data_IF_837638618974
#
_entry.id   IF_837638618974
#
_cell.length_a   1.000
_cell.length_b   1.000
_cell.length_c   1.000
_cell.angle_alpha   90.00
_cell.angle_beta   90.00
_cell.angle_gamma   90.00
#
_symmetry.space_group_name_H-M   'P 1'
#
loop_
_entity.id
_entity.type
_entity.pdbx_description
1 polymer ?
#
# COMPACT_ATOMS: atom_id res chain seq x y z
N UNK A 1 16.85 -0.27 -11.21
CA UNK A 1 15.57 0.08 -10.99
C UNK A 1 15.63 1.52 -10.47
N UNK A 2 15.23 2.47 -11.14
CA UNK A 2 15.18 3.83 -10.87
C UNK A 2 14.33 4.13 -9.89
N UNK A 3 14.80 5.00 -8.75
CA UNK A 3 14.39 4.85 -7.24
C UNK A 3 13.36 6.42 -7.45
N UNK A 4 12.03 5.26 -7.25
CA UNK A 4 10.93 6.82 -7.28
C UNK A 4 10.97 7.51 -6.26
N UNK A 5 11.26 9.43 -6.65
CA UNK A 5 11.42 10.49 -5.90
C UNK A 5 10.01 10.26 -4.74
N UNK A 6 10.18 11.41 -3.68
CA UNK A 6 8.99 11.55 -3.10
C UNK A 6 7.68 11.80 -3.96
N UNK A 7 8.24 12.95 -5.01
CA UNK A 7 7.11 13.80 -5.49
C UNK A 7 6.58 12.62 -6.63
N UNK A 8 7.63 11.84 -7.22
CA UNK A 8 6.74 10.91 -7.95
C UNK A 8 6.25 9.44 -7.40
N UNK A 9 5.99 9.39 -6.04
CA UNK A 9 4.97 8.71 -5.41
C UNK A 9 4.65 9.15 -4.65
N UNK A 10 4.29 10.56 -4.23
CA UNK A 10 2.78 11.42 -4.52
C UNK A 10 2.07 11.51 -5.70
N UNK A 11 2.85 12.08 -6.55
CA UNK A 11 1.87 11.79 -7.80
C UNK A 11 1.28 10.77 -8.01
N UNK A 12 1.83 9.57 -8.55
CA UNK A 12 1.21 8.21 -8.58
C UNK A 12 0.20 7.78 -7.53
N UNK A 13 0.31 8.02 -5.90
CA UNK A 13 -1.32 8.49 -5.59
C UNK A 13 -1.99 9.21 -5.54
N UNK A 14 -1.65 9.97 -6.09
CA UNK A 14 -2.86 11.12 -6.44
C UNK A 14 -3.36 10.86 -7.89
N UNK A 15 -2.56 10.69 -8.97
CA UNK A 15 -3.31 9.44 -10.16
C UNK A 15 -4.40 8.96 -9.69
N UNK A 16 -4.33 7.80 -8.85
CA UNK A 16 -5.32 6.92 -8.18
C UNK A 16 -6.55 7.49 -7.55
N UNK A 17 -6.63 8.56 -6.90
CA UNK A 17 -7.38 8.93 -6.66
C UNK A 17 -9.14 9.05 -6.88
N UNK A 18 -8.77 9.23 -8.17
CA UNK A 18 -10.18 9.70 -8.78
C UNK A 18 -11.25 8.17 -9.19
N UNK A 19 -10.78 6.93 -8.84
CA UNK A 19 -11.01 5.90 -8.88
C UNK A 19 -11.37 5.32 -7.35
N UNK A 20 -10.28 5.64 -6.57
CA UNK A 20 -9.70 4.34 -5.47
C UNK A 20 -10.92 4.63 -4.58
N UNK A 21 -12.00 3.81 -4.44
CA UNK A 21 -12.99 3.64 -3.18
C UNK A 21 -11.92 3.28 -1.98
N UNK A 22 -11.52 2.36 -1.93
CA UNK A 22 -10.93 1.61 -0.78
C UNK A 22 -9.74 1.69 -0.49
N UNK A 23 -8.59 1.49 0.49
CA UNK A 23 -7.36 1.87 0.43
C UNK A 23 -6.94 1.01 2.27
N UNK A 24 -6.15 -0.21 1.39
CA UNK A 24 -5.93 -1.29 2.58
C UNK A 24 -4.37 -1.08 2.49
N UNK A 25 -4.13 -1.59 4.26
CA UNK A 25 -2.97 -1.24 4.39
C UNK A 25 -2.53 -2.95 5.28
N UNK A 26 -1.00 -3.19 4.60
CA UNK A 26 -0.65 -4.86 5.23
C UNK A 26 0.43 -4.45 5.58
N UNK A 27 0.76 -4.68 6.72
CA UNK A 27 1.67 -4.47 8.15
C UNK A 27 2.04 -5.80 8.15
N UNK A 28 3.45 -6.05 7.75
CA UNK A 28 4.24 -7.17 7.71
C UNK A 28 4.94 -7.31 8.88
N UNK A 29 5.07 -6.26 9.67
CA UNK A 29 5.71 -6.51 11.10
C UNK A 29 4.71 -6.04 12.71
N UNK A 30 3.54 -6.54 11.87
CA UNK A 30 2.08 -5.81 12.67
C UNK A 30 1.75 -4.48 13.05
N UNK A 31 0.45 -4.07 13.52
CA UNK A 31 0.05 -2.88 13.45
C UNK A 31 0.32 -2.11 14.81
N UNK A 32 0.43 -3.23 16.01
CA UNK A 32 0.28 -2.69 16.82
C UNK A 32 1.37 -1.41 16.90
N UNK A 33 0.71 0.22 17.67
CA UNK A 33 1.39 1.25 17.68
C UNK A 33 2.12 2.16 16.67
N UNK A 34 1.94 0.85 15.58
CA UNK A 34 2.35 1.71 14.34
C UNK A 34 1.71 3.46 13.81
N UNK A 35 2.83 4.31 13.99
CA UNK A 35 2.08 5.99 13.59
C UNK A 35 1.52 6.17 12.48
N UNK A 36 1.63 5.25 11.54
CA UNK A 36 -0.26 5.36 10.96
C UNK A 36 -1.21 5.30 11.51
N UNK A 37 -1.25 4.81 12.39
CA UNK A 37 -2.80 4.36 12.99
C UNK A 37 -3.06 5.43 14.13
N UNK A 38 -1.60 6.55 14.13
CA UNK A 38 -2.29 7.23 15.24
C UNK A 38 -2.79 8.59 14.02
N UNK A 39 -1.71 9.24 12.81
CA UNK A 39 -2.53 9.10 12.15
C UNK A 39 -3.80 9.47 11.69
N UNK A 40 -4.65 8.42 11.33
CA UNK A 40 -5.33 7.58 11.05
C UNK A 40 -6.70 7.04 12.17
N UNK A 41 -6.20 8.09 13.07
CA UNK A 41 -7.46 7.55 14.11
C UNK A 41 -8.54 8.00 14.42
N UNK A 42 -9.05 8.79 13.62
CA UNK A 42 -9.93 9.53 13.30
C UNK A 42 -10.92 8.47 11.95
N UNK A 43 -10.18 7.82 11.26
CA UNK A 43 -10.82 6.75 10.72
C UNK A 43 -11.24 5.89 10.88
N UNK A 44 -12.44 5.31 10.45
CA UNK A 44 -12.87 3.67 10.75
C UNK A 44 -11.98 3.01 10.01
N UNK A 45 -11.46 1.61 10.37
CA UNK A 45 -10.96 0.26 9.44
C UNK A 45 -11.46 -0.70 10.06
N UNK A 46 -11.80 -1.67 9.03
CA UNK A 46 -11.67 -3.04 9.43
C UNK A 46 -10.24 -3.96 9.18
N UNK A 47 -9.83 -4.31 10.80
CA UNK A 47 -8.67 -5.18 11.36
C UNK A 47 -8.90 -6.58 10.70
N UNK A 48 -7.81 -7.29 9.95
CA UNK A 48 -8.04 -8.61 9.71
C UNK A 48 -6.76 -8.89 10.09
N UNK A 49 -6.50 -10.04 11.00
CA UNK A 49 -5.65 -11.03 10.60
C UNK A 49 -5.38 -11.85 9.37
N UNK A 50 -4.26 -12.13 9.13
CA UNK A 50 -3.98 -12.86 8.20
C UNK A 50 -4.53 -12.11 6.76
N UNK A 51 -3.46 -12.37 5.47
CA UNK A 51 -4.11 -12.12 4.23
C UNK A 51 -4.16 -13.43 2.96
N UNK A 52 -5.77 -13.84 2.95
CA UNK A 52 -5.31 -14.74 1.78
C UNK A 52 -5.12 -14.37 0.53
N UNK A 53 -4.77 -16.21 -0.12
CA UNK A 53 -3.95 -15.91 -1.72
C UNK A 53 -5.21 -15.01 -2.42
N UNK A 54 -4.88 -14.13 -3.64
CA UNK A 54 -5.37 -13.77 -4.17
C UNK A 54 -5.62 -11.67 -4.36
N UNK A 55 -4.92 -11.45 -3.33
CA UNK A 55 -4.78 -9.84 -2.74
C UNK A 55 -4.18 -8.95 -3.86
N UNK A 56 -4.36 -9.58 -4.56
CA UNK A 56 -3.75 -8.39 -5.78
C UNK A 56 -2.24 -9.32 -6.43
N UNK A 57 -1.12 -9.56 -5.38
CA UNK A 57 -0.12 -10.04 -5.63
C UNK A 57 0.76 -11.09 -4.99
N UNK A 58 0.08 -11.42 -3.77
CA UNK A 58 0.30 -12.48 -2.89
C UNK A 58 0.36 -14.13 -3.40
N UNK A 59 0.89 -14.60 -4.18
CA UNK A 59 0.97 -16.02 -4.11
C UNK A 59 0.42 -17.21 -3.26
N UNK A 60 1.22 -16.77 -2.26
CA UNK A 60 1.28 -17.33 -0.57
C UNK A 60 0.35 -16.85 0.21
N UNK A 61 -0.22 -17.29 0.51
CA UNK A 61 -1.21 -16.64 1.99
C UNK A 61 -0.61 -16.12 3.44
N UNK A 62 -0.74 -15.10 3.91
CA UNK A 62 0.36 -14.62 4.77
C UNK A 62 -0.44 -14.54 6.11
N UNK A 63 -0.95 -15.51 6.89
CA UNK A 63 -1.59 -15.78 8.01
C UNK A 63 -1.14 -15.00 9.48
N UNK A 64 -0.16 -14.05 9.66
CA UNK A 64 0.36 -13.65 10.31
C UNK A 64 0.67 -11.92 10.36
N UNK A 65 0.06 -11.89 9.43
CA UNK A 65 0.06 -10.05 8.99
C UNK A 65 -0.78 -9.34 9.17
N UNK A 66 -0.99 -8.42 9.21
CA UNK A 66 -2.28 -7.65 10.13
C UNK A 66 -2.62 -6.42 8.61
N UNK A 67 -4.19 -6.86 8.12
CA UNK A 67 -4.57 -5.75 7.05
C UNK A 67 -5.24 -5.03 7.95
N UNK A 68 -5.71 -3.77 7.69
CA UNK A 68 -6.50 -2.56 7.77
C UNK A 68 -7.02 -2.06 6.55
N UNK A 69 -8.46 -1.90 6.73
CA UNK A 69 -8.71 -1.82 5.17
C UNK A 69 -9.85 -0.22 5.63
N UNK A 70 -9.32 0.64 4.64
CA UNK A 70 -10.37 1.94 4.90
C UNK A 70 -11.12 2.66 4.04
N UNK A 71 -11.86 2.57 3.97
CA UNK A 71 -12.79 3.79 3.08
C UNK A 71 -11.70 5.11 2.70
N UNK A 72 -11.82 5.66 1.40
CA UNK A 72 -11.19 6.16 0.83
C UNK A 72 -10.88 7.72 1.55
N UNK A 73 -9.95 7.99 2.10
CA UNK A 73 -10.14 9.72 2.25
C UNK A 73 -8.73 10.02 2.22
N UNK A 74 -8.81 11.56 2.07
CA UNK A 74 -7.68 12.39 1.36
C UNK A 74 -6.41 12.23 2.70
N UNK A 75 -6.91 12.35 4.03
CA UNK A 75 -6.15 12.01 5.03
C UNK A 75 -5.29 10.94 4.68
N UNK A 76 -5.35 9.74 4.23
CA UNK A 76 -4.60 8.79 4.55
C UNK A 76 -3.56 8.70 3.59
N UNK A 77 -3.46 9.96 2.42
CA UNK A 77 -2.65 10.35 1.44
C UNK A 77 -1.53 10.97 2.44
N UNK A 78 -2.23 12.14 3.04
CA UNK A 78 -1.60 12.75 3.76
C UNK A 78 -0.37 11.86 4.59
N UNK A 79 -0.95 11.02 5.36
CA UNK A 79 -0.25 10.63 6.34
C UNK A 79 0.61 9.53 5.66
N UNK A 80 0.46 9.02 4.49
CA UNK A 80 1.38 8.16 3.85
C UNK A 80 2.51 9.40 3.72
N UNK A 81 2.59 10.46 3.18
CA UNK A 81 3.17 11.66 2.20
C UNK A 81 4.06 12.28 4.09
N UNK A 82 3.03 12.02 5.15
CA UNK A 82 4.14 12.73 6.55
C UNK A 82 4.98 11.73 6.91
N UNK A 83 4.66 10.47 6.79
CA UNK A 83 5.53 9.10 7.08
C UNK A 83 6.42 9.17 6.58
N UNK A 84 6.81 10.49 5.03
CA UNK A 84 8.14 9.83 3.86
C UNK A 84 7.60 8.96 2.73
N UNK A 85 6.44 8.89 2.35
CA UNK A 85 5.99 8.28 1.48
C UNK A 85 6.52 6.95 1.70
N UNK A 86 5.90 5.87 0.60
CA UNK A 86 6.24 4.25 0.55
C UNK A 86 7.77 4.14 0.63
N UNK A 87 8.95 4.37 -0.13
CA UNK A 87 9.86 4.32 -0.36
C UNK A 87 11.01 5.15 0.05
N UNK A 88 11.91 5.20 0.65
CA UNK A 88 13.15 5.69 0.71
C UNK A 88 13.62 6.63 -0.72
N UNK A 89 13.99 7.79 -0.53
CA UNK A 89 14.38 8.64 -1.69
C UNK A 89 15.78 8.11 -2.12
N UNK A 90 16.28 7.69 -3.14
CA UNK A 90 17.37 7.40 -3.23
C UNK A 90 18.99 7.75 -2.99
N UNK A 91 19.07 8.84 -2.49
CA UNK A 91 20.05 9.39 -1.69
C UNK A 91 20.27 8.80 -0.32
N UNK A 92 18.78 8.31 0.58
CA UNK A 92 18.62 7.99 1.68
C UNK A 92 19.49 6.53 2.18
N UNK A 93 20.02 6.29 2.94
CA UNK A 93 20.82 4.77 3.65
C UNK A 93 19.75 4.24 3.84
N UNK A 94 18.45 4.73 4.60
CA UNK A 94 17.73 4.52 5.39
C UNK A 94 17.10 2.86 4.30
N UNK A 95 16.78 2.20 5.15
CA UNK A 95 15.76 0.81 4.27
C UNK A 95 14.38 1.43 3.87
N UNK A 96 13.75 1.82 5.32
CA UNK A 96 12.41 2.30 5.40
C UNK A 96 12.27 3.76 5.75
N UNK A 97 11.27 4.21 5.18
CA UNK A 97 10.30 5.84 5.52
C UNK A 97 9.73 5.06 6.95
N UNK A 98 9.39 6.27 7.51
CA UNK A 98 8.59 6.20 8.82
C UNK A 98 7.15 5.50 8.97
N UNK A 99 6.80 5.18 7.58
CA UNK A 99 5.66 4.21 7.01
C UNK A 99 6.20 2.50 7.03
N UNK A 100 7.40 1.85 7.16
CA UNK A 100 7.87 1.28 7.42
C UNK A 100 7.53 -0.18 6.38
N UNK A 101 7.55 -1.55 6.54
CA UNK A 101 7.25 -2.73 5.68
C UNK A 101 5.97 -2.95 5.87
N UNK A 102 5.21 -1.58 5.43
CA UNK A 102 3.69 -1.95 4.95
C UNK A 102 3.19 -1.60 3.80
N UNK A 103 2.99 -2.87 3.05
CA UNK A 103 2.26 -2.42 1.80
C UNK A 103 1.18 -1.59 1.83
N UNK A 104 0.92 -1.27 0.39
CA UNK A 104 -0.18 -0.40 0.53
C UNK A 104 -0.83 -0.65 -0.94
N UNK A 105 -2.51 -0.79 -0.92
CA UNK A 105 -3.05 -1.27 -1.76
C UNK A 105 -4.37 -0.40 -2.07
N UNK A 106 -4.57 0.09 -3.62
CA UNK A 106 -5.80 1.08 -3.61
C UNK A 106 -6.50 0.31 -4.43
N UNK A 107 -7.96 0.42 -4.06
CA UNK A 107 -8.95 -0.80 -4.64
C UNK A 107 -10.06 0.82 -4.93
N UNK A 108 -10.60 0.12 -6.25
CA UNK A 108 -11.84 0.87 -6.57
C UNK A 108 -13.15 0.69 -6.16
N UNK A 109 -14.24 1.15 -6.61
CA UNK A 109 -15.54 0.18 -5.53
C UNK A 109 -16.26 -1.46 -5.75
N UNK A 110 -15.54 -1.99 -6.98
CA UNK A 110 -16.08 -3.47 -6.87
C UNK A 110 -14.80 -3.99 -6.59
N UNK A 111 -13.68 -3.75 -5.87
CA UNK A 111 -12.55 -4.47 -5.00
C UNK A 111 -11.55 -4.78 -5.94
N UNK A 112 -11.70 -4.27 -7.10
CA UNK A 112 -10.31 -4.36 -8.51
C UNK A 112 -9.17 -3.51 -7.62
N UNK A 113 -7.88 -4.05 -8.15
CA UNK A 113 -6.65 -3.25 -7.59
C UNK A 113 -6.30 -2.32 -8.95
N UNK A 114 -6.61 -0.88 -8.08
CA UNK A 114 -5.74 0.19 -9.56
C UNK A 114 -4.51 0.37 -8.67
N UNK A 115 -3.37 0.15 -7.91
CA UNK A 115 -2.48 -0.20 -7.76
C UNK A 115 -1.90 -0.70 -6.36
N UNK A 116 -0.67 -1.10 -6.20
CA UNK A 116 -0.21 -1.56 -4.92
C UNK A 116 1.08 -1.10 -4.95
N UNK A 117 1.47 -1.57 -3.67
CA UNK A 117 3.26 -1.44 -3.15
C UNK A 117 3.59 -2.61 -2.56
N UNK A 118 4.46 -3.02 -3.21
CA UNK A 118 5.20 -4.59 -2.50
C UNK A 118 6.96 -3.86 -1.90
N UNK A 119 6.91 -3.18 -0.39
CA UNK A 119 7.44 -2.20 0.37
C UNK A 119 8.44 -2.98 0.89
N UNK A 120 8.83 -4.28 0.54
CA UNK A 120 10.46 -4.99 0.66
C UNK A 120 11.02 -5.59 -0.61
N UNK A 121 10.09 -5.44 -1.42
CA UNK A 121 10.82 -5.67 -3.14
C UNK A 121 11.02 -3.86 -3.61
N UNK A 122 10.65 -3.01 -3.01
CA UNK A 122 10.98 -1.90 -3.29
C UNK A 122 10.09 -1.61 -4.70
N UNK A 123 8.97 -2.33 -4.79
CA UNK A 123 8.19 -2.35 -6.45
C UNK A 123 6.93 -1.43 -5.97
N UNK A 124 6.64 -0.88 -6.93
CA UNK A 124 5.20 -0.27 -7.24
C UNK A 124 4.28 -1.23 -8.66
N UNK A 125 3.21 -1.95 -8.42
CA UNK A 125 2.48 -2.41 -9.46
C UNK A 125 1.53 -1.19 -9.75
N UNK A 126 1.19 -1.42 -11.07
CA UNK A 126 0.30 -0.55 -11.61
C UNK A 126 -1.04 -1.41 -12.39
N UNK A 127 -2.24 -1.41 -12.51
CA UNK A 127 -3.27 -2.01 -13.21
C UNK A 127 -2.54 -2.80 -14.86
N UNK A 128 -2.01 -2.31 -15.24
CA UNK A 128 -1.11 -2.28 -16.70
C UNK A 128 0.10 -3.26 -16.43
N UNK A 129 0.09 -4.11 -14.97
CA UNK A 129 0.65 -4.84 -14.82
C UNK A 129 0.19 -6.44 -14.86
N UNK A 130 -1.47 -6.57 -14.28
CA UNK A 130 -2.01 -7.52 -14.66
C UNK A 130 -2.35 -8.37 -15.93
N UNK A 131 -2.00 -7.66 -16.95
CA UNK A 131 -2.03 -8.10 -18.48
C UNK A 131 -1.10 -8.89 -19.12
N UNK A 132 0.04 -9.14 -18.39
CA UNK A 132 1.01 -9.95 -19.37
C UNK A 132 0.84 -11.27 -18.58
N UNK A 133 0.21 -11.46 -17.69
CA UNK A 133 -0.41 -13.47 -17.52
C UNK A 133 -1.50 -13.56 -17.18
N UNK A 134 -2.76 -13.36 -18.87
CA UNK A 134 -3.24 -14.04 -19.27
C UNK A 134 -3.38 -15.44 -20.00
N UNK A 135 -2.69 -16.21 -18.59
CA UNK A 135 -2.36 -17.72 -19.10
C UNK A 135 -2.74 -18.72 -17.99
N UNK A 136 -3.87 -19.37 -18.36
CA UNK A 136 -3.87 -20.56 -17.92
C UNK A 136 -3.62 -21.51 -18.52
N UNK A 137 -2.68 -22.36 -18.14
CA UNK A 137 -1.84 -24.02 -18.88
C UNK A 137 -1.70 -24.58 -16.94
#
# INVERSE_FOLDING_TARGET
MDTLSFADQSAWMKSLRPKTARIEFVFNNGDKGHPLLELLAHLDSVRTIGVGPGNGYYWRGRPNVVKRSYQYDRDIIRAIESLGCFFPEAASKKQWTELGDVDVIFLDQCGKMLGATVTHEGMVLSHDDEDEDGLPI
#
